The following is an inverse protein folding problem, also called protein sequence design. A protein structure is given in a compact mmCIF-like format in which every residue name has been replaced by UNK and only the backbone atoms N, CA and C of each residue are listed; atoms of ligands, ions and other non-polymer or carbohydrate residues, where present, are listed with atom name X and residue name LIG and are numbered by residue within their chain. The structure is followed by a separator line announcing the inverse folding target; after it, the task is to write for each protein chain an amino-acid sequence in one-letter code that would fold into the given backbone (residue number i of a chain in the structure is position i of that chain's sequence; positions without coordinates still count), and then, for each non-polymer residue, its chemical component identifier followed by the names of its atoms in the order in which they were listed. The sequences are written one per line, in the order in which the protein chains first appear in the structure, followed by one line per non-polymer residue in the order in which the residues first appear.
data_IF_558539371727
#
_entry.id   IF_558539371727
#
_cell.length_a   1.000
_cell.length_b   1.000
_cell.length_c   1.000
_cell.angle_alpha   90.00
_cell.angle_beta   90.00
_cell.angle_gamma   90.00
#
_symmetry.space_group_name_H-M   'P 1'
#
loop_
_entity.id
_entity.type
_entity.pdbx_description
1 polymer ?
#
# COMPACT_ATOMS: atom_id res chain seq x y z
N UNK A 1 -18.18 0.93 -12.20
CA UNK A 1 -17.69 2.33 -11.85
C UNK A 1 -17.26 2.45 -10.46
N UNK A 2 -16.07 2.92 -10.40
CA UNK A 2 -15.54 2.05 -8.88
C UNK A 2 -15.41 3.57 -8.37
N UNK A 3 -15.91 5.09 -8.86
CA UNK A 3 -15.54 7.02 -8.18
C UNK A 3 -16.01 6.96 -7.14
N UNK A 4 -16.77 5.78 -5.86
CA UNK A 4 -16.64 6.66 -4.68
C UNK A 4 -16.04 5.84 -3.67
N UNK A 5 -15.18 5.25 -4.35
CA UNK A 5 -13.70 4.17 -3.98
C UNK A 5 -13.00 5.40 -3.75
N UNK A 6 -12.71 5.72 -5.33
CA UNK A 6 -11.71 6.53 -5.89
C UNK A 6 -11.95 8.23 -5.34
N UNK A 7 -13.09 8.34 -4.44
CA UNK A 7 -13.45 9.61 -3.61
C UNK A 7 -12.11 9.58 -2.32
N UNK A 8 -12.98 8.46 -1.26
CA UNK A 8 -12.47 7.87 -0.68
C UNK A 8 -10.83 7.80 -0.22
N UNK A 9 -10.16 7.22 -1.51
CA UNK A 9 -8.77 6.93 -1.40
C UNK A 9 -8.43 8.51 -1.44
N UNK A 10 -8.82 9.61 -1.98
CA UNK A 10 -8.46 10.73 -1.99
C UNK A 10 -8.64 11.83 -1.01
N UNK A 11 -9.49 11.34 -0.23
CA UNK A 11 -9.80 11.99 1.21
C UNK A 11 -9.00 11.36 2.16
N UNK A 12 -8.40 10.32 1.88
CA UNK A 12 -7.82 9.07 2.99
C UNK A 12 -6.38 9.42 2.50
N UNK A 13 -5.67 10.03 1.25
CA UNK A 13 -3.98 9.81 0.78
C UNK A 13 -3.29 10.34 1.66
N UNK A 14 -3.37 11.50 2.38
CA UNK A 14 -2.62 12.22 3.38
C UNK A 14 -1.85 10.99 4.24
N UNK A 15 -3.31 10.70 5.02
CA UNK A 15 -3.21 9.92 6.22
C UNK A 15 -3.00 8.08 5.27
N UNK A 16 -2.76 8.08 4.75
CA UNK A 16 -2.28 6.52 3.70
C UNK A 16 -0.79 6.70 3.48
N UNK A 17 -0.31 7.94 3.43
CA UNK A 17 1.13 8.26 3.08
C UNK A 17 2.34 8.33 4.56
N UNK A 18 1.35 8.70 5.54
CA UNK A 18 2.02 8.55 6.62
C UNK A 18 1.88 6.89 7.06
N UNK A 19 0.90 6.71 6.85
CA UNK A 19 1.06 5.01 7.63
C UNK A 19 2.26 3.78 7.04
N UNK A 20 1.80 3.87 5.23
CA UNK A 20 3.28 3.45 4.36
C UNK A 20 4.69 3.79 4.73
N UNK A 21 4.71 5.27 5.39
CA UNK A 21 6.18 5.67 5.70
C UNK A 21 6.52 4.88 6.79
N UNK A 22 5.69 4.54 7.97
CA UNK A 22 5.51 3.58 8.90
C UNK A 22 5.74 2.17 8.91
N UNK A 23 5.38 1.43 7.76
CA UNK A 23 5.28 0.20 7.12
C UNK A 23 6.80 -0.03 6.63
N UNK A 24 7.26 1.08 5.54
CA UNK A 24 8.67 0.92 4.85
C UNK A 24 9.77 0.94 6.40
N UNK A 25 9.38 1.84 7.07
CA UNK A 25 10.54 1.96 8.13
C UNK A 25 10.35 0.90 8.76
N UNK A 26 9.25 0.45 9.85
CA UNK A 26 9.26 -0.81 10.81
C UNK A 26 9.38 -1.87 10.44
N UNK A 27 8.98 -2.11 8.65
CA UNK A 27 9.03 -3.80 8.37
C UNK A 27 10.41 -4.18 7.36
N UNK A 28 10.02 -2.69 6.51
CA UNK A 28 10.75 -3.02 5.12
C UNK A 28 12.33 -3.05 5.20
N UNK A 29 12.21 -1.69 5.83
CA UNK A 29 13.93 -1.97 5.81
C UNK A 29 14.57 -2.44 6.53
N UNK A 30 14.10 -3.16 7.93
CA UNK A 30 14.81 -4.41 8.42
C UNK A 30 14.59 -5.70 7.81
N UNK A 31 14.05 -5.78 6.77
CA UNK A 31 14.03 -7.00 5.51
C UNK A 31 14.85 -6.88 4.78
N UNK A 32 14.69 -5.70 3.61
CA UNK A 32 16.11 -5.05 3.16
C UNK A 32 17.08 -4.96 4.10
N UNK A 33 17.27 -4.54 5.34
CA UNK A 33 18.94 -4.90 5.94
C UNK A 33 19.46 -6.37 6.07
N UNK A 34 18.44 -6.72 6.64
CA UNK A 34 18.70 -8.71 6.73
C UNK A 34 19.33 -9.68 5.03
N UNK A 35 18.46 -8.70 4.18
CA UNK A 35 18.33 -9.33 2.83
C UNK A 35 20.14 -8.74 2.44
N UNK A 36 20.60 -7.79 2.90
CA UNK A 36 21.79 -7.39 2.00
C UNK A 36 22.95 -7.51 2.74
N UNK A 37 24.47 -8.17 1.80
CA UNK A 37 25.37 -8.10 2.15
C UNK A 37 25.67 -7.16 3.67
N UNK A 38 27.04 -7.63 4.43
CA UNK A 38 27.24 -7.19 5.95
C UNK A 38 27.72 -5.63 5.55
N UNK A 39 28.24 -5.43 4.59
CA UNK A 39 28.85 -3.64 4.44
C UNK A 39 27.77 -3.02 3.90
N UNK A 40 26.48 -3.54 3.59
CA UNK A 40 25.32 -2.49 3.03
C UNK A 40 24.39 -2.87 4.34
N UNK A 41 24.17 -3.50 5.44
CA UNK A 41 23.47 -3.57 6.37
C UNK A 41 22.93 -2.17 6.90
N UNK A 42 23.66 -0.85 6.70
CA UNK A 42 23.53 0.58 6.90
C UNK A 42 22.25 1.35 6.52
N UNK A 43 22.05 0.45 5.46
CA UNK A 43 20.64 0.72 4.37
C UNK A 43 19.66 1.52 5.63
N UNK A 44 19.09 2.72 4.57
CA UNK A 44 17.87 3.57 5.34
C UNK A 44 17.15 4.38 4.30
N UNK A 45 16.10 4.47 4.80
CA UNK A 45 14.92 5.21 3.68
C UNK A 45 15.66 6.73 4.16
N UNK A 46 16.64 7.61 3.46
CA UNK A 46 16.21 8.84 3.71
C UNK A 46 15.30 9.78 3.70
N UNK A 47 14.15 9.66 2.52
CA UNK A 47 13.40 10.73 2.19
C UNK A 47 12.25 9.58 1.78
N UNK A 48 10.94 9.18 1.91
CA UNK A 48 9.17 8.47 1.70
C UNK A 48 9.04 9.84 1.09
N UNK A 49 8.37 9.60 0.03
CA UNK A 49 7.63 10.47 0.03
C UNK A 49 6.65 9.75 -1.87
N UNK A 50 5.15 9.89 -1.66
CA UNK A 50 4.42 8.81 -2.41
C UNK A 50 3.68 9.96 -3.64
N UNK A 51 4.17 11.20 -3.29
CA UNK A 51 2.95 11.85 -4.14
C UNK A 51 2.18 12.33 -3.62
N UNK A 52 1.44 13.20 -4.22
CA UNK A 52 -0.14 14.17 -4.19
C UNK A 52 -1.16 13.36 -4.49
N UNK A 53 -0.70 12.94 -5.92
CA UNK A 53 -1.71 12.27 -6.62
C UNK A 53 -2.11 10.44 -6.28
N UNK A 54 -3.38 10.21 -5.53
CA UNK A 54 -3.75 9.10 -5.07
C UNK A 54 -3.86 7.69 -6.60
N UNK A 55 -3.37 6.73 -6.25
CA UNK A 55 -4.24 6.20 -7.97
C UNK A 55 -5.57 5.80 -7.45
N UNK A 56 -5.65 5.80 -8.70
CA UNK A 56 -7.03 5.40 -9.04
C UNK A 56 -7.44 3.75 -9.31
N UNK A 57 -9.17 3.23 -9.10
CA UNK A 57 -9.28 1.99 -8.72
C UNK A 57 -10.40 2.38 -10.38
N UNK A 58 -10.01 1.67 -11.66
CA UNK A 58 -10.97 1.44 -12.94
C UNK A 58 -11.90 0.95 -12.96
N UNK A 59 -11.21 -0.39 -12.05
CA UNK A 59 -12.43 -1.59 -11.71
C UNK A 59 -12.78 -2.20 -10.49
N UNK A 60 -13.85 -2.89 -9.89
CA UNK A 60 -13.98 -3.79 -8.94
C UNK A 60 -14.41 -5.04 -9.36
N UNK A 61 -14.32 -5.92 -8.96
CA UNK A 61 -15.02 -6.98 -9.54
C UNK A 61 -14.95 -8.09 -8.08
N UNK A 62 -16.50 -8.17 -7.73
CA UNK A 62 -16.72 -9.06 -6.82
C UNK A 62 -16.60 -10.57 -7.08
N UNK A 63 -15.92 -11.21 -6.05
CA UNK A 63 -16.67 -12.62 -6.25
C UNK A 63 -17.24 -12.97 -4.95
N UNK A 64 -18.45 -13.69 -4.68
CA UNK A 64 -19.53 -13.88 -3.80
C UNK A 64 -19.68 -15.28 -3.71
N UNK A 65 -19.30 -16.03 -4.86
CA UNK A 65 -19.68 -17.76 -4.32
C UNK A 65 -18.58 -18.60 -4.32
N UNK A 66 -17.43 -18.17 -3.75
CA UNK A 66 -16.14 -18.72 -3.73
C UNK A 66 -16.08 -19.75 -2.47
N UNK A 67 -16.97 -18.52 -1.10
CA UNK A 67 -17.02 -19.43 0.07
C UNK A 67 -18.05 -18.50 0.55
N UNK A 68 -18.70 -19.34 1.60
CA UNK A 68 -20.32 -18.54 2.34
C UNK A 68 -19.86 -17.70 3.39
N UNK A 69 -18.70 -17.12 3.93
CA UNK A 69 -17.77 -16.47 5.04
C UNK A 69 -16.60 -15.92 4.43
N UNK A 70 -16.65 -15.46 2.88
CA UNK A 70 -15.73 -14.49 2.71
C UNK A 70 -16.10 -13.97 1.11
N UNK A 71 -15.53 -12.70 0.88
CA UNK A 71 -15.85 -12.05 -0.10
C UNK A 71 -14.32 -11.45 -0.62
N UNK A 72 -14.25 -12.05 -2.11
CA UNK A 72 -13.30 -11.47 -2.93
C UNK A 72 -13.16 -9.88 -3.54
N UNK A 73 -12.49 -9.52 -3.88
CA UNK A 73 -12.91 -8.17 -4.77
C UNK A 73 -10.97 -7.95 -5.23
N UNK A 74 -11.57 -8.26 -6.17
CA UNK A 74 -10.28 -7.24 -7.42
C UNK A 74 -10.55 -6.48 -7.75
N UNK A 75 -9.38 -5.13 -7.46
CA UNK A 75 -9.37 -3.84 -7.23
C UNK A 75 -8.36 -3.88 -8.94
N UNK A 76 -9.09 -3.48 -9.45
CA UNK A 76 -8.33 -2.92 -11.36
C UNK A 76 -7.43 -1.81 -11.04
#
# INVERSE_FOLDING_TARGET
RAEWVNKILNHMWPYIGEYVEKILRDSVEPSVRGSLPASLQSFKFSKIDLGDIPPRVGGVKVYSKLRRDEIYMDLE
#
